data_IF_073026844318
#
_entry.id   IF_073026844318
#
_cell.length_a   1.000
_cell.length_b   1.000
_cell.length_c   1.000
_cell.angle_alpha   90.00
_cell.angle_beta   90.00
_cell.angle_gamma   90.00
#
_symmetry.space_group_name_H-M   'P 1'
#
loop_
_entity.id
_entity.type
_entity.pdbx_description
1 polymer ?
#
# COMPACT_ATOMS: atom_id res chain seq x y z
N UNK A 1 -12.12 18.40 9.43
CA UNK A 1 -12.38 17.02 8.60
C UNK A 1 -11.28 16.44 9.02
N UNK A 2 -11.34 15.25 9.40
CA UNK A 2 -10.38 13.96 9.91
C UNK A 2 -9.98 13.44 8.52
N UNK A 3 -8.83 12.50 8.37
CA UNK A 3 -8.28 11.89 7.21
C UNK A 3 -9.72 11.06 6.89
N UNK A 4 -10.64 10.02 7.47
CA UNK A 4 -12.01 9.40 7.37
C UNK A 4 -12.97 9.83 6.90
N UNK A 5 -13.14 11.26 6.89
CA UNK A 5 -14.44 12.28 6.37
C UNK A 5 -13.62 12.47 5.52
N UNK A 6 -12.44 12.66 5.11
CA UNK A 6 -12.17 12.90 3.64
C UNK A 6 -11.59 12.20 2.67
N UNK A 7 -11.29 10.78 3.19
CA UNK A 7 -11.92 9.76 2.45
C UNK A 7 -13.12 9.31 1.69
N UNK A 8 -13.67 9.48 2.49
CA UNK A 8 -15.62 9.48 3.03
C UNK A 8 -16.36 10.32 1.70
N UNK A 9 -15.53 11.53 1.55
CA UNK A 9 -16.10 12.70 0.48
C UNK A 9 -15.35 12.07 -0.87
N UNK A 10 -14.27 10.90 -1.11
CA UNK A 10 -14.13 10.80 -2.04
C UNK A 10 -15.46 10.05 -3.16
N UNK A 11 -15.14 9.80 -4.44
CA UNK A 11 -15.82 9.01 -5.19
C UNK A 11 -16.28 7.45 -4.28
N UNK A 12 -17.43 6.69 -5.20
CA UNK A 12 -17.86 5.71 -4.51
C UNK A 12 -16.22 4.55 -4.74
N UNK A 13 -15.75 4.46 -6.37
CA UNK A 13 -14.82 3.61 -6.78
C UNK A 13 -13.47 3.73 -5.76
N UNK A 14 -13.02 5.13 -5.23
CA UNK A 14 -12.15 4.78 -4.55
C UNK A 14 -12.09 4.53 -2.80
N UNK A 15 -13.31 4.36 -2.25
CA UNK A 15 -13.75 4.03 -1.50
C UNK A 15 -13.60 2.62 -1.00
N UNK A 16 -14.20 1.91 -2.58
CA UNK A 16 -14.68 0.40 -2.73
C UNK A 16 -12.81 0.69 -2.45
N UNK A 17 -11.87 0.94 -3.42
CA UNK A 17 -10.28 0.71 -3.63
C UNK A 17 -9.89 0.45 -2.37
N UNK A 18 -9.88 1.78 -1.16
CA UNK A 18 -9.13 1.45 -0.27
C UNK A 18 -9.52 0.69 0.87
N UNK A 19 -10.80 -0.30 0.97
CA UNK A 19 -11.37 -1.24 1.48
C UNK A 19 -10.46 -2.23 0.87
N UNK A 20 -10.52 -2.45 -0.34
CA UNK A 20 -9.68 -3.84 -0.87
C UNK A 20 -7.92 -3.34 -0.30
N UNK A 21 -7.54 -2.32 -0.60
CA UNK A 21 -5.99 -2.15 0.31
C UNK A 21 -5.60 -2.52 1.21
N UNK A 22 -6.65 -1.75 2.24
CA UNK A 22 -6.75 -2.60 3.77
C UNK A 22 -6.79 -4.09 3.97
N UNK A 23 -7.78 -5.01 3.13
CA UNK A 23 -7.41 -6.47 3.18
C UNK A 23 -6.10 -6.59 2.24
N UNK A 24 -5.73 -5.92 1.52
CA UNK A 24 -4.51 -6.89 0.41
C UNK A 24 -3.15 -6.68 0.76
N UNK A 25 -3.18 -5.17 1.42
CA UNK A 25 -1.32 -4.74 2.37
C UNK A 25 -1.61 -4.62 3.74
N UNK A 26 -3.04 -5.19 4.65
CA UNK A 26 -3.11 -5.50 5.62
C UNK A 26 -3.30 -6.50 6.69
N UNK A 27 -4.23 -6.87 5.83
CA UNK A 27 -5.30 -8.40 6.58
C UNK A 27 -4.37 -9.28 5.88
N UNK A 28 -4.43 -9.44 4.48
CA UNK A 28 -4.26 -10.94 3.84
C UNK A 28 -2.67 -11.08 4.12
N UNK A 29 -1.48 -10.30 4.23
CA UNK A 29 -0.29 -10.72 4.44
C UNK A 29 -0.24 -11.16 5.91
N UNK A 30 -1.04 -11.24 6.73
CA UNK A 30 -1.02 -11.57 8.42
C UNK A 30 -1.05 -13.64 8.10
N UNK A 31 -1.79 -13.91 6.81
CA UNK A 31 -1.95 -15.28 6.44
C UNK A 31 -0.71 -15.46 6.30
N UNK A 32 0.02 -15.06 5.51
CA UNK A 32 1.70 -15.34 5.60
C UNK A 32 2.54 -15.62 6.72
N UNK A 33 1.95 -15.33 7.68
CA UNK A 33 2.84 -15.91 9.13
C UNK A 33 2.08 -17.37 9.66
N UNK A 34 1.44 -18.40 8.93
CA UNK A 34 1.35 -19.47 9.33
C UNK A 34 2.46 -20.63 8.42
N UNK A 35 2.96 -20.10 7.74
CA UNK A 35 3.85 -20.92 6.94
C UNK A 35 5.36 -19.86 7.29
N UNK A 36 6.39 -20.41 7.86
CA UNK A 36 7.53 -20.58 8.02
C UNK A 36 8.54 -20.01 7.09
N UNK A 37 8.46 -20.11 5.81
CA UNK A 37 9.15 -19.81 4.92
C UNK A 37 8.48 -18.42 4.51
N UNK A 38 7.24 -18.27 4.48
CA UNK A 38 6.78 -16.71 4.26
C UNK A 38 6.45 -15.58 5.63
N UNK A 39 6.88 -16.11 6.65
CA UNK A 39 6.92 -15.07 7.83
C UNK A 39 7.31 -14.01 8.27
N UNK A 40 8.28 -13.57 7.13
CA UNK A 40 9.49 -12.75 7.16
C UNK A 40 8.33 -11.89 6.02
N UNK A 41 7.91 -12.41 5.27
CA UNK A 41 7.18 -11.54 3.60
C UNK A 41 6.09 -11.19 4.71
N UNK A 42 5.45 -11.63 5.27
CA UNK A 42 4.32 -11.57 6.30
C UNK A 42 4.35 -10.28 7.11
N UNK A 43 5.30 -10.35 8.01
CA UNK A 43 5.61 -9.48 8.85
C UNK A 43 5.71 -8.51 8.40
N UNK A 44 6.87 -8.03 7.58
CA UNK A 44 7.19 -6.76 6.86
C UNK A 44 6.50 -6.10 6.35
N UNK A 45 5.45 -6.96 5.16
CA UNK A 45 4.87 -6.38 4.47
C UNK A 45 3.47 -5.61 5.76
N UNK A 46 2.95 -6.20 6.43
CA UNK A 46 1.89 -5.42 7.99
C UNK A 46 3.23 -4.45 8.36
N UNK A 47 4.25 -4.80 8.45
CA UNK A 47 5.33 -3.41 9.47
C UNK A 47 5.23 -2.06 8.34
N UNK A 48 5.40 -2.18 6.93
CA UNK A 48 5.50 -1.48 5.74
C UNK A 48 4.01 -0.96 5.60
N UNK A 49 3.52 -1.44 5.75
CA UNK A 49 1.65 -0.96 5.51
C UNK A 49 1.95 0.17 6.04
N UNK A 50 2.04 -0.55 7.81
CA UNK A 50 1.28 0.67 9.30
C UNK A 50 2.03 1.34 9.09
N UNK A 51 3.71 1.32 9.14
CA UNK A 51 4.34 2.33 8.57
C UNK A 51 3.87 3.42 7.52
N UNK A 52 3.77 3.01 6.14
CA UNK A 52 2.82 3.45 5.48
C UNK A 52 2.03 4.57 5.86
N UNK A 53 0.97 4.20 6.68
CA UNK A 53 -0.52 4.70 6.63
C UNK A 53 0.12 5.67 7.69
N UNK A 54 0.53 5.46 8.28
CA UNK A 54 1.34 6.10 9.56
C UNK A 54 1.71 7.62 9.21
N UNK A 55 2.58 7.54 8.28
CA UNK A 55 3.39 8.44 7.27
C UNK A 55 1.89 9.17 6.55
N UNK A 56 1.35 8.91 6.13
CA UNK A 56 -0.11 9.17 5.24
C UNK A 56 -1.00 10.14 6.12
N UNK A 57 -1.39 9.53 7.51
CA UNK A 57 -1.87 10.51 8.65
C UNK A 57 -1.15 11.60 9.21
N UNK A 58 0.37 11.11 9.08
CA UNK A 58 0.74 12.37 9.39
C UNK A 58 1.05 13.42 8.63
N UNK A 59 1.27 13.17 7.28
CA UNK A 59 1.76 13.78 6.04
C UNK A 59 0.18 14.37 6.09
N UNK A 60 -0.61 14.42 6.32
CA UNK A 60 -2.49 15.03 5.95
C UNK A 60 -2.35 15.94 7.24
N UNK A 61 -2.13 15.43 8.42
CA UNK A 61 -2.25 16.95 9.45
C UNK A 61 -0.66 17.75 9.22
N UNK A 62 -0.01 17.50 8.49
CA UNK A 62 0.77 18.39 7.98
C UNK A 62 0.20 19.96 6.77
N UNK A 63 -0.18 18.77 5.56
CA UNK A 63 -0.19 19.45 4.32
C UNK A 63 -2.00 19.08 3.90
N UNK A 64 -2.80 18.84 5.02
CA UNK A 64 -4.02 18.56 4.33
C UNK A 64 -4.24 17.49 3.53
N UNK A 65 -5.44 17.73 2.58
CA UNK A 65 -5.86 16.50 1.75
C UNK A 65 -5.20 16.69 0.37
N UNK A 66 -3.65 16.82 0.08
CA UNK A 66 -3.35 17.08 -1.01
C UNK A 66 -2.24 15.86 -1.82
N UNK A 67 -2.22 16.05 -3.21
CA UNK A 67 -2.22 14.64 -4.17
C UNK A 67 -0.57 13.91 -3.74
N UNK A 68 0.42 14.88 -2.71
CA UNK A 68 1.08 14.36 -2.29
C UNK A 68 1.77 12.79 -1.14
N UNK A 69 -0.10 13.00 -0.55
CA UNK A 69 -0.21 12.05 0.50
C UNK A 69 0.18 10.71 0.49
N UNK A 70 0.10 10.53 -0.92
CA UNK A 70 0.57 8.72 -1.47
C UNK A 70 2.37 8.44 -1.12
N UNK A 71 3.00 9.74 -0.64
CA UNK A 71 4.50 9.90 -0.71
C UNK A 71 4.59 8.96 -0.06
N UNK A 72 4.21 8.47 1.80
CA UNK A 72 5.04 7.11 2.30
C UNK A 72 4.82 6.00 1.68
N UNK A 73 3.67 5.96 0.98
CA UNK A 73 3.45 4.30 0.26
C UNK A 73 4.49 4.40 -0.94
N UNK A 74 4.63 5.39 -1.50
CA UNK A 74 5.93 4.99 -2.55
C UNK A 74 7.42 4.58 -1.79
N UNK A 75 7.42 5.83 -0.80
CA UNK A 75 8.72 5.05 -0.28
C UNK A 75 9.18 4.04 0.59
N UNK A 76 7.72 3.38 1.04
CA UNK A 76 8.03 2.33 1.42
C UNK A 76 7.37 1.13 0.90
N UNK A 77 6.59 1.30 0.06
CA UNK A 77 5.95 -0.06 -0.66
C UNK A 77 6.69 -0.18 -2.49
N UNK A 78 7.56 0.75 -2.76
CA UNK A 78 8.39 0.32 -3.56
C UNK A 78 9.66 -0.94 -3.48
N UNK A 79 10.13 -0.51 -2.43
CA UNK A 79 11.47 -0.93 -2.03
C UNK A 79 10.72 -2.78 -1.26
N UNK A 80 9.63 -2.91 -0.87
CA UNK A 80 8.90 -4.00 -0.71
C UNK A 80 8.06 -4.63 -1.66
N UNK A 81 7.64 -4.50 -2.45
CA UNK A 81 7.52 -4.95 -3.95
C UNK A 81 8.05 -5.49 -4.58
N UNK A 82 9.15 -4.94 -4.65
CA UNK A 82 10.66 -5.55 -5.57
C UNK A 82 11.35 -6.76 -4.81
N UNK A 83 11.17 -6.71 -3.14
CA UNK A 83 11.30 -7.63 -2.65
C UNK A 83 10.42 -8.90 -2.60
N UNK A 84 9.79 -8.83 -2.21
CA UNK A 84 8.03 -9.56 -2.64
C UNK A 84 8.20 -10.05 -3.99
N UNK A 85 8.60 -9.70 -4.33
CA UNK A 85 8.45 -9.85 -6.26
C UNK A 85 9.78 -11.05 -6.18
N UNK A 86 10.62 -10.61 -5.88
CA UNK A 86 11.56 -11.95 -6.19
C UNK A 86 11.70 -12.98 -4.88
N UNK A 87 11.14 -12.53 -3.32
CA UNK A 87 10.59 -13.47 -2.64
C UNK A 87 9.81 -14.48 -2.59
N UNK A 88 8.38 -14.36 -3.91
CA UNK A 88 7.89 -15.27 -4.36
C UNK A 88 8.47 -16.39 -5.49
N UNK A 89 9.28 -16.18 -5.48
CA UNK A 89 10.06 -16.90 -6.78
C UNK A 89 10.94 -17.91 -6.20
N UNK A 90 11.59 -17.86 -4.98
CA UNK A 90 12.66 -18.86 -4.26
C UNK A 90 11.98 -20.22 -4.44
N UNK A 91 12.76 -20.85 -4.36
CA UNK A 91 12.84 -22.71 -4.33
C UNK A 91 12.19 -23.19 -2.93
N UNK A 92 11.25 -23.58 -2.94
CA UNK A 92 10.94 -24.10 -1.28
C UNK A 92 9.64 -22.98 -1.20
N UNK A 93 9.06 -22.01 -1.55
CA UNK A 93 8.57 -21.33 -1.40
C UNK A 93 6.81 -22.27 -1.80
N UNK A 94 5.94 -22.25 -0.25
CA UNK A 94 4.87 -23.26 -1.03
C UNK A 94 4.03 -22.31 -2.02
N UNK A 95 2.99 -23.12 -2.44
CA UNK A 95 1.88 -22.57 -3.56
C UNK A 95 0.94 -21.88 -2.91
N UNK A 96 0.49 -21.69 -1.58
CA UNK A 96 -0.82 -21.16 -1.32
C UNK A 96 0.16 -19.39 -0.37
N UNK A 97 1.39 -19.46 0.08
CA UNK A 97 1.98 -18.21 0.31
C UNK A 97 2.26 -17.59 -1.09
N UNK A 98 3.34 -18.10 -2.00
CA UNK A 98 3.80 -17.31 -3.33
C UNK A 98 1.90 -17.03 -3.61
N UNK A 99 0.83 -17.35 -4.03
CA UNK A 99 -0.19 -16.84 -4.80
C UNK A 99 -0.54 -15.78 -3.72
N UNK A 100 -0.57 -15.85 -2.76
CA UNK A 100 -0.91 -14.72 -1.48
C UNK A 100 -0.07 -13.91 -1.82
N UNK A 101 1.24 -13.66 -1.69
CA UNK A 101 2.77 -12.66 -2.04
C UNK A 101 2.11 -11.97 -3.20
N UNK A 102 1.66 -13.06 -4.07
CA UNK A 102 1.67 -12.28 -5.78
C UNK A 102 0.44 -11.69 -5.52
N UNK A 103 -0.70 -11.80 -5.06
CA UNK A 103 -2.16 -10.91 -4.08
C UNK A 103 -1.22 -9.47 -4.04
N UNK A 104 -0.79 -9.63 -2.73
CA UNK A 104 -0.49 -8.69 -2.11
C UNK A 104 0.33 -7.54 -3.20
N UNK A 105 0.80 -8.06 -3.97
CA UNK A 105 1.79 -7.38 -5.19
C UNK A 105 1.23 -6.47 -5.82
N UNK A 106 0.06 -7.42 -6.32
CA UNK A 106 -1.18 -6.69 -7.83
C UNK A 106 -1.74 -5.48 -6.86
N UNK A 107 -2.06 -5.69 -5.67
CA UNK A 107 -2.79 -4.56 -4.85
C UNK A 107 -1.75 -3.08 -4.57
N UNK A 108 -0.32 -3.75 -4.09
CA UNK A 108 0.46 -2.92 -3.82
C UNK A 108 1.00 -2.03 -5.10
N UNK A 109 1.13 -2.50 -6.31
CA UNK A 109 1.36 -2.60 -7.23
C UNK A 109 0.22 -1.32 -8.15
N UNK A 110 -0.99 -1.83 -8.14
CA UNK A 110 -2.14 -1.12 -8.55
C UNK A 110 -2.23 0.29 -7.59
N UNK A 111 -1.75 0.54 -6.33
CA UNK A 111 -1.96 1.70 -5.57
C UNK A 111 -0.76 2.23 -5.85
N UNK A 112 0.69 1.79 -5.64
CA UNK A 112 1.65 2.54 -5.94
C UNK A 112 1.51 3.63 -7.49
N UNK A 113 0.92 2.81 -8.61
CA UNK A 113 0.60 3.32 -9.93
C UNK A 113 -0.60 4.81 -9.38
N UNK A 114 -1.21 4.54 -8.37
CA UNK A 114 -1.98 6.06 -8.52
C UNK A 114 -1.10 6.86 -7.81
N UNK A 115 -0.38 6.38 -6.71
CA UNK A 115 0.65 6.95 -5.33
C UNK A 115 1.63 8.04 -6.78
N UNK A 116 2.18 7.37 -7.82
CA UNK A 116 2.97 7.92 -8.80
C UNK A 116 2.40 8.90 -9.39
N UNK A 117 1.26 9.01 -9.66
CA UNK A 117 -0.01 9.75 -11.07
C UNK A 117 0.23 10.64 -10.28
N UNK A 118 -0.46 10.90 -9.05
CA UNK A 118 -0.54 11.62 -8.10
C UNK A 118 0.96 12.60 -7.50
N UNK A 119 1.54 12.24 -7.33
CA UNK A 119 3.14 12.65 -7.20
C UNK A 119 3.72 13.35 -8.19
N UNK A 120 3.34 12.98 -9.65
CA UNK A 120 3.39 13.40 -10.85
C UNK A 120 3.09 14.88 -11.17
N UNK A 121 1.54 14.96 -10.77
CA UNK A 121 0.44 15.81 -10.99
C UNK A 121 0.83 16.90 -9.90
N UNK A 122 1.41 16.85 -8.69
CA UNK A 122 1.79 17.21 -7.51
C UNK A 122 3.08 18.32 -8.04
N UNK A 123 3.68 17.57 -8.51
CA UNK A 123 5.63 18.38 -8.80
C UNK A 123 5.02 19.41 -10.14
N UNK A 124 4.26 18.66 -11.01
CA UNK A 124 3.64 19.95 -12.18
C UNK A 124 2.58 20.65 -11.89
N UNK A 125 2.23 21.09 -10.76
CA UNK A 125 1.60 22.48 -9.89
C UNK A 125 0.28 21.83 -9.56
N UNK A 126 -0.37 20.44 -10.03
CA UNK A 126 -1.83 20.39 -9.59
C UNK A 126 -1.72 20.07 -8.25
N UNK A 127 -1.71 20.48 -7.14
CA UNK A 127 -1.49 20.55 -5.77
C UNK A 127 -2.98 19.77 -5.07
N UNK A 128 -3.89 20.13 -5.60
CA UNK A 128 -5.11 19.76 -5.17
C UNK A 128 -5.40 18.55 -5.67
N UNK A 129 -6.47 18.03 -5.41
CA UNK A 129 -6.85 16.59 -5.83
C UNK A 129 -8.31 16.81 -6.39
N UNK A 130 -8.41 17.79 -6.79
CA UNK A 130 -10.28 18.84 -7.64
C UNK A 130 -9.05 19.83 -8.66
#
# INVERSE_FOLDING_TARGET
MTLNEAIASQPLWVQIWVNILFLGAFVLPLALLIWKPSRVAGLATVVASVLAGAGVYWLYGQLGYVRLLGLPHVVLWTPLLIWLWRLRAQPGMPVWPRRIILAVCTVIAISLVFDYVDAARYLLGERQPY
#
